data_IF_479491375912
#
_entry.id   IF_479491375912
#
_cell.length_a   1.000
_cell.length_b   1.000
_cell.length_c   1.000
_cell.angle_alpha   90.00
_cell.angle_beta   90.00
_cell.angle_gamma   90.00
#
_symmetry.space_group_name_H-M   'P 1'
#
loop_
_entity.id
_entity.type
_entity.pdbx_description
1 polymer ?
#
# COMPACT_ATOMS: atom_id res chain seq x y z
N UNK A 1 0.67 30.17 2.66
CA UNK A 1 -0.38 29.98 1.55
C UNK A 1 -1.81 29.11 2.00
N UNK A 2 -1.97 28.77 3.20
CA UNK A 2 -3.04 27.63 3.80
C UNK A 2 -4.10 28.85 4.02
N UNK A 3 -3.72 29.93 5.56
CA UNK A 3 -4.56 30.68 5.97
C UNK A 3 -5.65 31.72 5.13
N UNK A 4 -5.29 31.96 4.19
CA UNK A 4 -6.37 32.58 2.75
C UNK A 4 -6.96 31.44 2.14
N UNK A 5 -8.09 32.17 1.60
CA UNK A 5 -8.41 31.52 -0.06
C UNK A 5 -7.36 31.65 -0.87
N UNK A 6 -7.19 31.19 -2.15
CA UNK A 6 -6.05 31.45 -2.80
C UNK A 6 -6.44 32.36 -3.55
N UNK A 7 -5.36 33.16 -4.45
CA UNK A 7 -5.50 33.96 -5.19
C UNK A 7 -5.39 34.04 -6.46
N UNK A 8 -4.95 32.84 -7.06
CA UNK A 8 -5.06 32.46 -8.29
C UNK A 8 -6.51 31.83 -8.55
N UNK A 9 -6.47 31.81 -10.06
CA UNK A 9 -8.39 31.01 -10.11
C UNK A 9 -8.05 29.36 -10.08
N UNK A 10 -9.83 28.71 -10.39
CA UNK A 10 -9.44 27.48 -10.18
C UNK A 10 -8.64 26.89 -10.91
N UNK A 11 -8.61 27.08 -12.44
CA UNK A 11 -7.84 26.37 -13.19
C UNK A 11 -6.77 26.13 -13.24
N UNK A 12 -5.42 27.18 -12.56
CA UNK A 12 -3.98 27.77 -12.03
C UNK A 12 -4.32 26.88 -10.94
N UNK A 13 -4.88 26.37 -10.03
CA UNK A 13 -4.76 25.57 -8.57
C UNK A 13 -4.78 24.13 -8.99
N UNK A 14 -5.80 23.97 -9.97
CA UNK A 14 -5.94 22.23 -10.53
C UNK A 14 -4.57 22.29 -11.91
N UNK A 15 -4.26 22.76 -12.56
CA UNK A 15 -2.82 22.49 -13.36
C UNK A 15 -1.74 22.55 -11.97
N UNK A 16 -1.93 22.87 -11.17
CA UNK A 16 -0.56 22.63 -9.69
C UNK A 16 -0.83 21.17 -9.75
N UNK A 17 -2.04 20.91 -9.68
CA UNK A 17 -2.73 19.25 -8.81
C UNK A 17 -2.01 18.62 -9.89
N UNK A 18 -2.30 18.93 -10.96
CA UNK A 18 -2.25 17.84 -12.13
C UNK A 18 -0.49 17.82 -12.57
N UNK A 19 0.15 19.01 -12.66
CA UNK A 19 1.86 19.17 -12.74
C UNK A 19 2.54 18.24 -11.76
N UNK A 20 1.72 18.43 -10.79
CA UNK A 20 2.54 17.18 -9.84
C UNK A 20 2.36 16.06 -9.23
N UNK A 21 0.86 15.66 -9.44
CA UNK A 21 0.47 14.13 -10.13
C UNK A 21 1.63 14.28 -11.15
N UNK A 22 1.43 14.73 -12.21
CA UNK A 22 2.48 14.06 -13.32
C UNK A 22 4.33 13.68 -12.96
N UNK A 23 4.93 15.24 -11.69
CA UNK A 23 5.97 14.80 -11.44
C UNK A 23 6.06 13.31 -10.92
N UNK A 24 4.92 13.06 -10.28
CA UNK A 24 5.01 11.80 -9.23
C UNK A 24 5.10 10.73 -10.07
N UNK A 25 4.55 10.45 -11.17
CA UNK A 25 4.71 9.18 -12.06
C UNK A 25 5.34 9.27 -12.67
N UNK A 26 6.09 10.40 -13.46
CA UNK A 26 7.74 10.77 -14.17
C UNK A 26 8.64 10.26 -13.57
N UNK A 27 8.37 10.67 -12.07
CA UNK A 27 9.74 10.08 -11.22
C UNK A 27 9.68 8.44 -10.85
N UNK A 28 8.61 7.37 -11.18
CA UNK A 28 8.20 6.19 -11.30
C UNK A 28 9.18 5.29 -12.07
N UNK A 29 9.72 5.69 -13.09
CA UNK A 29 10.33 4.70 -14.01
C UNK A 29 11.70 5.25 -13.34
N UNK A 30 12.33 6.35 -13.31
CA UNK A 30 13.45 6.93 -12.85
C UNK A 30 14.25 6.34 -11.64
N UNK A 31 13.00 6.00 -10.47
CA UNK A 31 13.15 5.71 -9.48
C UNK A 31 14.61 4.71 -8.99
N UNK A 32 14.33 3.48 -9.52
CA UNK A 32 15.76 2.49 -9.64
C UNK A 32 16.66 3.52 -10.30
N UNK A 33 16.81 3.88 -11.43
CA UNK A 33 17.91 4.27 -12.18
C UNK A 33 18.45 5.54 -10.91
N UNK A 34 17.70 6.25 -10.66
CA UNK A 34 18.39 7.42 -9.45
C UNK A 34 18.99 6.50 -8.28
N UNK A 35 18.36 5.14 -7.63
CA UNK A 35 18.73 4.38 -6.75
C UNK A 35 20.10 4.13 -7.25
N UNK A 36 19.89 3.27 -7.99
CA UNK A 36 21.75 2.73 -8.43
C UNK A 36 22.79 4.01 -8.34
N UNK A 37 22.05 5.13 -9.17
CA UNK A 37 23.17 6.12 -9.15
C UNK A 37 24.10 6.79 -8.54
N UNK A 38 22.93 7.18 -7.15
CA UNK A 38 22.67 6.96 -5.67
C UNK A 38 23.96 6.17 -4.81
N UNK A 39 23.47 4.94 -5.13
CA UNK A 39 23.84 3.65 -4.01
C UNK A 39 25.70 3.60 -5.13
N UNK A 40 26.04 4.50 -6.14
CA UNK A 40 27.22 3.99 -6.47
C UNK A 40 27.67 5.04 -6.39
N UNK A 41 27.04 6.74 -6.31
CA UNK A 41 28.05 7.33 -6.38
C UNK A 41 28.14 8.46 -4.81
N UNK A 42 27.33 7.95 -3.85
CA UNK A 42 26.79 8.52 -2.62
C UNK A 42 26.46 7.61 -1.50
N UNK A 43 26.73 8.37 -0.24
CA UNK A 43 25.70 7.52 1.08
C UNK A 43 24.26 7.08 0.59
N UNK A 44 23.55 6.36 1.11
CA UNK A 44 22.37 6.10 1.39
C UNK A 44 22.02 6.80 2.01
N UNK A 45 22.45 7.22 2.97
CA UNK A 45 22.43 8.50 4.30
C UNK A 45 21.70 9.44 3.46
N UNK A 46 23.01 10.03 1.98
CA UNK A 46 22.41 11.11 1.96
C UNK A 46 21.06 11.24 1.58
N UNK A 47 20.06 11.16 1.22
CA UNK A 47 18.79 10.56 -0.15
C UNK A 47 18.03 11.09 1.25
N UNK A 48 18.26 10.06 2.71
CA UNK A 48 17.53 10.49 3.57
C UNK A 48 17.80 11.66 4.44
N UNK A 49 18.93 12.38 4.48
CA UNK A 49 19.41 14.08 4.82
C UNK A 49 18.03 14.98 3.78
N UNK A 50 18.44 14.81 2.70
CA UNK A 50 17.43 15.50 1.95
C UNK A 50 15.80 15.28 2.22
N UNK A 51 15.46 14.07 2.58
CA UNK A 51 14.00 14.04 2.76
C UNK A 51 13.67 14.98 4.16
N UNK A 52 14.67 14.86 5.01
CA UNK A 52 15.13 15.84 6.29
C UNK A 52 14.56 16.94 6.06
N UNK A 53 16.12 17.41 5.16
CA UNK A 53 15.95 18.84 5.04
C UNK A 53 14.28 19.08 4.26
N UNK A 54 14.24 19.01 3.76
CA UNK A 54 12.64 19.46 2.83
C UNK A 54 11.76 19.18 3.80
N UNK A 55 11.25 18.33 4.99
CA UNK A 55 10.47 18.50 5.98
C UNK A 55 10.62 19.57 6.80
N UNK A 56 12.11 19.97 7.04
CA UNK A 56 12.48 20.92 8.07
C UNK A 56 11.84 22.40 7.69
N UNK A 57 12.51 22.55 6.23
CA UNK A 57 12.01 23.78 5.02
C UNK A 57 11.08 23.84 5.09
N UNK A 58 9.82 22.80 4.88
CA UNK A 58 8.39 22.77 4.90
C UNK A 58 7.79 23.62 6.03
N UNK A 59 8.37 22.79 7.46
CA UNK A 59 7.89 23.27 8.41
C UNK A 59 7.98 24.39 8.86
N UNK A 60 9.29 25.49 8.64
CA UNK A 60 9.59 26.61 8.94
C UNK A 60 9.35 27.61 8.24
N UNK A 61 8.88 26.91 6.81
CA UNK A 61 7.97 28.22 5.93
C UNK A 61 6.53 27.94 6.27
N UNK A 62 5.85 26.99 7.09
CA UNK A 62 4.51 26.97 7.44
C UNK A 62 4.71 27.16 8.62
N UNK A 63 5.51 27.28 9.81
CA UNK A 63 5.92 27.93 11.14
C UNK A 63 5.89 29.45 10.43
N UNK A 64 6.35 30.08 9.76
CA UNK A 64 6.83 31.44 9.23
C UNK A 64 5.52 32.50 9.02
N UNK A 65 4.97 31.07 7.89
CA UNK A 65 3.50 31.83 7.51
C UNK A 65 2.38 31.77 8.91
N UNK A 66 2.52 30.86 9.63
CA UNK A 66 1.86 31.39 10.92
C UNK A 66 1.84 32.13 11.41
N UNK A 67 3.20 32.91 11.99
CA UNK A 67 3.74 34.04 12.70
C UNK A 67 2.81 35.20 11.72
N UNK A 68 3.50 35.06 10.43
CA UNK A 68 3.79 36.66 9.50
C UNK A 68 2.04 36.83 9.27
N UNK A 69 1.05 35.53 9.45
CA UNK A 69 -0.60 35.91 9.44
C UNK A 69 -1.00 36.15 10.65
N UNK A 70 -0.48 36.16 11.84
CA UNK A 70 -0.90 36.62 13.07
C UNK A 70 -2.34 35.69 13.36
N UNK A 71 -1.87 34.19 12.88
CA UNK A 71 -2.70 33.53 13.66
C UNK A 71 -2.10 32.65 14.90
N UNK A 72 -2.92 33.02 16.01
CA UNK A 72 -3.03 32.17 17.06
C UNK A 72 -3.23 30.92 17.59
N UNK A 73 -2.92 29.90 16.97
CA UNK A 73 -3.37 28.62 17.15
C UNK A 73 -3.75 28.39 18.40
N UNK A 74 -4.47 27.29 18.62
CA UNK A 74 -4.77 27.33 20.19
C UNK A 74 -3.49 26.18 20.72
N UNK A 75 -2.87 25.90 22.13
CA UNK A 75 -2.43 24.83 22.23
C UNK A 75 -3.16 23.67 22.13
N UNK A 76 -4.34 23.12 21.22
CA UNK A 76 -4.26 22.19 21.05
C UNK A 76 -3.92 21.88 19.98
N UNK A 77 -4.51 22.98 18.66
CA UNK A 77 -3.70 22.76 17.65
C UNK A 77 -2.51 22.70 17.60
N UNK A 78 -1.43 23.46 18.51
CA UNK A 78 -0.13 23.08 18.34
C UNK A 78 0.26 21.57 19.11
N UNK A 79 -0.43 21.39 19.74
CA UNK A 79 -0.54 19.90 20.05
C UNK A 79 -0.63 18.63 18.76
N UNK A 80 -1.83 19.08 17.80
CA UNK A 80 -2.06 18.10 17.13
C UNK A 80 -0.90 18.55 15.40
N UNK A 81 -0.42 19.90 15.50
CA UNK A 81 0.68 20.40 14.51
C UNK A 81 2.15 18.96 14.92
N UNK A 82 2.41 19.22 16.30
CA UNK A 82 3.33 18.94 16.55
C UNK A 82 3.31 17.02 16.65
N UNK A 83 2.17 17.08 17.04
CA UNK A 83 1.82 15.28 16.87
C UNK A 83 2.02 14.91 15.52
N UNK A 84 1.71 15.57 14.52
CA UNK A 84 1.77 15.24 13.12
C UNK A 84 3.01 15.63 12.47
N UNK A 85 3.78 16.18 12.89
CA UNK A 85 5.23 16.68 12.58
C UNK A 85 5.49 15.33 12.86
N UNK A 86 5.78 14.72 14.37
CA UNK A 86 6.43 13.59 14.58
C UNK A 86 6.27 12.42 14.22
N UNK A 87 4.92 12.52 13.69
CA UNK A 87 4.40 11.10 12.44
C UNK A 87 5.25 10.94 11.33
N UNK A 88 5.48 12.51 10.84
CA UNK A 88 5.92 12.93 9.45
C UNK A 88 7.26 12.19 9.81
N UNK A 89 8.13 12.93 10.54
CA UNK A 89 9.35 12.33 11.29
C UNK A 89 9.62 10.79 11.48
N UNK A 90 8.55 10.34 12.30
CA UNK A 90 9.21 8.75 12.71
C UNK A 90 8.58 7.84 11.30
N UNK A 91 7.97 8.10 10.61
CA UNK A 91 7.22 7.16 9.39
C UNK A 91 8.63 7.51 8.38
N UNK A 92 8.90 8.78 8.02
CA UNK A 92 10.34 9.19 7.23
C UNK A 92 11.48 8.11 7.94
N UNK A 93 11.77 8.31 9.16
CA UNK A 93 13.03 7.79 10.13
C UNK A 93 12.71 5.86 9.69
N UNK A 94 11.51 5.95 9.71
CA UNK A 94 10.85 3.89 9.49
C UNK A 94 11.43 3.53 8.18
N UNK A 95 11.34 4.71 7.17
CA UNK A 95 11.36 4.52 5.63
C UNK A 95 13.05 4.61 5.46
N UNK A 96 13.86 4.93 6.31
CA UNK A 96 15.36 5.43 5.82
C UNK A 96 15.74 4.50 5.08
N UNK A 97 15.67 3.16 5.03
CA UNK A 97 16.32 2.45 4.35
C UNK A 97 15.67 2.07 2.95
N UNK A 98 14.33 2.23 2.66
CA UNK A 98 13.45 2.30 1.48
C UNK A 98 13.58 4.28 0.99
N UNK A 99 14.87 4.95 0.85
CA UNK A 99 14.34 6.29 0.95
C UNK A 99 13.29 6.84 -0.16
N UNK A 100 13.40 6.19 -1.36
CA UNK A 100 12.09 6.64 -2.38
C UNK A 100 10.46 6.43 -1.47
N UNK A 101 10.59 5.62 -0.45
CA UNK A 101 9.58 5.66 0.22
C UNK A 101 9.28 6.64 1.02
N UNK A 102 10.13 7.10 1.74
CA UNK A 102 10.33 8.34 2.18
C UNK A 102 9.94 9.56 1.34
N UNK A 103 10.62 9.38 0.53
CA UNK A 103 10.18 10.89 -0.47
C UNK A 103 8.91 10.81 -0.96
N UNK A 104 7.78 10.00 -1.36
CA UNK A 104 6.84 9.38 -1.49
C UNK A 104 5.53 10.22 -0.89
N UNK A 105 6.06 9.50 0.58
CA UNK A 105 5.75 10.21 1.57
C UNK A 105 5.28 11.51 1.35
N UNK A 106 6.57 12.07 1.54
CA UNK A 106 5.91 13.63 1.56
C UNK A 106 5.42 14.26 -0.03
N UNK A 107 5.62 13.65 -0.95
CA UNK A 107 4.75 14.15 -2.13
C UNK A 107 3.47 13.69 -2.05
N UNK A 108 2.97 13.05 -1.61
CA UNK A 108 1.40 12.55 -1.57
C UNK A 108 1.59 13.61 -0.32
N UNK A 109 1.56 13.99 0.76
CA UNK A 109 1.28 15.20 1.99
C UNK A 109 1.24 16.30 0.90
N UNK A 110 2.48 16.65 0.27
CA UNK A 110 2.19 17.75 -0.30
C UNK A 110 0.78 18.20 -1.45
N UNK A 111 1.01 16.81 -2.15
CA UNK A 111 -0.45 16.06 -3.50
C UNK A 111 -1.77 16.93 -2.68
N UNK A 112 -2.12 16.34 -1.51
CA UNK A 112 -3.21 16.58 -0.44
C UNK A 112 -3.53 18.04 -0.13
N UNK A 113 -2.20 18.37 0.27
CA UNK A 113 -2.49 19.97 0.09
C UNK A 113 -2.68 20.88 -0.70
N UNK A 114 -2.52 20.26 -2.35
CA UNK A 114 -2.45 20.67 -3.69
C UNK A 114 -4.17 20.51 -3.77
N UNK A 115 -4.33 19.56 -3.67
CA UNK A 115 -6.13 19.17 -3.63
C UNK A 115 -6.70 19.50 -2.79
N UNK A 116 -6.51 19.90 -1.66
CA UNK A 116 -7.14 20.70 -0.48
C UNK A 116 -7.71 22.52 -1.31
N UNK A 117 -6.23 23.31 -1.66
CA UNK A 117 -6.47 24.65 -2.21
C UNK A 117 -7.53 24.54 -3.52
N UNK A 118 -7.02 23.08 -4.30
CA UNK A 118 -8.13 23.53 -5.07
C UNK A 118 -9.35 23.38 -5.21
N UNK A 119 -9.96 22.64 -3.55
CA UNK A 119 -11.43 22.36 -3.66
C UNK A 119 -11.57 23.57 -3.30
N UNK A 120 -11.02 24.44 -2.48
CA UNK A 120 -11.40 25.91 -1.82
C UNK A 120 -12.05 26.78 -2.49
N UNK A 121 -12.21 26.88 -3.74
CA UNK A 121 -12.44 27.48 -4.87
C UNK A 121 -13.99 26.72 -5.39
N UNK A 122 -14.39 26.25 -4.70
CA UNK A 122 -16.08 25.45 -4.92
C UNK A 122 -17.01 25.22 -3.73
N UNK A 123 -15.63 24.39 -2.82
CA UNK A 123 -16.33 24.07 -1.25
C UNK A 123 -15.61 25.11 -0.10
N UNK A 124 -16.66 24.80 1.30
CA UNK A 124 -15.86 26.11 2.00
C UNK A 124 -16.49 25.29 3.16
N UNK A 125 -16.66 23.83 2.86
CA UNK A 125 -17.00 23.22 4.61
C UNK A 125 -16.19 21.86 4.63
N UNK A 126 -16.40 21.09 5.62
CA UNK A 126 -15.57 20.26 6.64
C UNK A 126 -15.52 19.02 5.48
N UNK A 127 -16.30 19.03 4.39
CA UNK A 127 -15.93 17.64 3.53
C UNK A 127 -15.14 17.57 2.90
N UNK A 128 -14.23 19.25 2.59
CA UNK A 128 -13.17 19.63 1.85
C UNK A 128 -11.92 18.22 2.22
N UNK A 129 -11.68 18.11 3.74
CA UNK A 129 -11.01 17.50 3.64
C UNK A 129 -10.77 15.80 3.68
N UNK A 130 -12.25 15.39 3.54
CA UNK A 130 -12.27 14.30 3.51
C UNK A 130 -12.37 13.72 2.00
N UNK A 131 -12.71 14.37 0.73
CA UNK A 131 -12.32 14.60 -0.40
C UNK A 131 -10.99 15.08 -0.92
N UNK A 132 -10.24 15.96 -0.45
CA UNK A 132 -8.76 16.08 -0.29
C UNK A 132 -7.94 14.91 0.10
N UNK A 133 -8.70 14.49 1.36
CA UNK A 133 -7.95 12.62 1.53
C UNK A 133 -7.96 11.63 0.97
N UNK A 134 -9.44 11.64 0.63
CA UNK A 134 -10.07 10.42 -0.95
C UNK A 134 -9.12 10.40 -1.85
N UNK A 135 -9.17 11.67 -2.72
CA UNK A 135 -8.26 11.95 -3.84
C UNK A 135 -6.88 11.57 -3.76
N UNK A 136 -6.25 11.89 -2.68
CA UNK A 136 -4.72 11.56 -2.75
C UNK A 136 -4.96 9.88 -2.64
N UNK A 137 -5.76 9.29 -1.61
CA UNK A 137 -5.44 8.01 -1.57
C UNK A 137 -5.86 7.80 -3.01
N UNK A 138 -6.93 7.69 -3.82
CA UNK A 138 -7.42 7.75 -5.09
C UNK A 138 -6.18 7.45 -6.13
N UNK A 139 -5.04 8.72 -6.07
CA UNK A 139 -3.55 8.42 -6.74
C UNK A 139 -3.35 8.08 -6.28
N UNK A 140 -2.69 8.05 -5.20
CA UNK A 140 -1.84 6.88 -4.57
C UNK A 140 -1.75 5.55 -5.00
N UNK A 141 -3.29 5.00 -5.26
CA UNK A 141 -3.73 3.81 -5.44
C UNK A 141 -3.76 3.58 -7.10
N UNK A 142 -3.84 4.72 -7.95
CA UNK A 142 -3.72 4.77 -9.44
C UNK A 142 -2.12 4.19 -9.22
N UNK A 143 -1.02 4.87 -8.71
CA UNK A 143 0.18 5.53 -8.66
C UNK A 143 1.21 3.43 -8.56
N UNK A 144 0.36 3.09 -8.01
CA UNK A 144 0.81 1.33 -7.27
C UNK A 144 0.47 0.82 -8.04
N UNK A 145 -0.92 1.38 -8.62
CA UNK A 145 -1.52 0.11 -10.29
C UNK A 145 -0.37 0.14 -11.12
N UNK A 146 -0.22 1.69 -11.68
CA UNK A 146 1.26 2.06 -12.76
C UNK A 146 2.37 1.04 -12.19
N UNK A 147 3.06 1.85 -11.04
CA UNK A 147 3.87 1.03 -10.63
C UNK A 147 4.08 -0.73 -10.76
N UNK A 148 2.78 -1.40 -10.49
CA UNK A 148 2.93 -2.56 -11.27
C UNK A 148 3.04 -2.87 -12.49
N UNK A 149 2.81 -2.21 -13.63
CA UNK A 149 3.11 -2.35 -15.46
C UNK A 149 4.27 -1.90 -15.64
N UNK A 150 5.26 -1.47 -14.67
CA UNK A 150 6.43 -1.06 -14.93
C UNK A 150 7.25 -2.17 -14.74
N UNK A 151 8.58 -2.60 -15.78
CA UNK A 151 9.29 -3.84 -15.54
C UNK A 151 10.08 -3.51 -14.34
N UNK A 152 9.84 -4.64 -13.75
CA UNK A 152 10.39 -5.12 -12.50
C UNK A 152 9.77 -4.42 -10.98
N UNK A 153 9.33 -3.49 -11.13
CA UNK A 153 8.72 -2.70 -9.92
C UNK A 153 7.53 -3.95 -9.26
N UNK A 154 7.30 -3.90 -8.30
CA UNK A 154 6.15 -5.03 -7.68
C UNK A 154 4.99 -4.00 -6.71
N UNK A 155 4.06 -4.63 -6.84
CA UNK A 155 2.96 -4.10 -6.42
C UNK A 155 2.93 -4.09 -5.14
N UNK A 156 2.36 -3.28 -4.12
CA UNK A 156 2.67 -3.28 -2.47
C UNK A 156 1.80 -2.20 -1.93
N UNK A 157 0.77 -3.54 -0.99
CA UNK A 157 -0.77 -2.58 -0.37
C UNK A 157 0.25 -1.58 0.95
N UNK A 158 1.66 -2.00 1.23
CA UNK A 158 2.01 -0.97 2.33
C UNK A 158 2.32 0.53 1.51
N UNK A 159 2.38 0.42 0.43
CA UNK A 159 3.35 1.77 -0.35
C UNK A 159 1.61 2.80 -0.73
N UNK A 160 0.64 1.60 -1.23
CA UNK A 160 -0.93 2.35 -1.01
C UNK A 160 -1.25 2.95 0.57
N UNK A 161 -0.82 2.29 1.37
CA UNK A 161 -1.33 2.72 3.04
C UNK A 161 -0.37 3.73 3.07
N UNK A 162 1.02 3.71 2.64
CA UNK A 162 2.02 5.18 3.51
C UNK A 162 1.30 6.40 2.46
N UNK A 163 1.27 6.34 1.19
CA UNK A 163 0.29 7.42 0.26
C UNK A 163 -0.67 7.89 0.79
N UNK A 164 -2.02 6.81 0.85
CA UNK A 164 -2.82 7.51 1.63
C UNK A 164 -3.14 8.31 3.18
N UNK A 165 -2.12 7.48 3.74
CA UNK A 165 -1.59 8.10 5.13
C UNK A 165 -1.16 8.97 5.54
N UNK A 166 -0.38 9.58 4.36
CA UNK A 166 0.57 11.15 3.97
C UNK A 166 -1.00 12.10 3.90
N UNK A 167 -1.93 11.79 2.96
CA UNK A 167 -2.87 12.65 2.78
C UNK A 167 -3.69 12.73 4.04
N UNK A 168 -4.13 11.40 4.80
CA UNK A 168 -4.60 12.04 5.86
C UNK A 168 -3.92 12.79 6.65
N UNK A 169 -2.92 12.33 7.31
CA UNK A 169 -1.58 13.26 8.11
C UNK A 169 -1.85 14.62 7.80
N UNK A 170 -1.64 15.20 6.48
CA UNK A 170 -2.11 16.56 5.89
C UNK A 170 -3.19 16.83 6.09
N UNK A 171 -4.42 16.43 6.12
CA UNK A 171 -5.61 17.03 6.07
C UNK A 171 -6.17 17.06 7.75
N UNK A 172 -5.70 16.44 8.52
CA UNK A 172 -5.97 16.23 10.31
C UNK A 172 -4.70 17.35 10.47
N UNK A 173 -3.63 17.56 10.12
CA UNK A 173 -3.10 18.73 10.31
C UNK A 173 -3.88 20.20 9.98
N UNK A 174 -4.14 20.41 8.39
CA UNK A 174 -5.41 21.69 8.62
C UNK A 174 -6.66 21.34 8.94
N UNK A 175 -6.95 20.57 9.08
CA UNK A 175 -8.45 20.31 9.80
C UNK A 175 -8.63 20.89 11.08
N UNK A 176 -7.18 19.89 11.80
CA UNK A 176 -7.34 20.45 13.30
C UNK A 176 -6.46 20.97 14.00
N UNK A 177 -5.13 21.30 13.04
CA UNK A 177 -3.93 22.49 13.78
C UNK A 177 -4.49 23.66 13.20
N UNK A 178 -4.38 23.68 11.60
CA UNK A 178 -3.99 24.96 11.05
C UNK A 178 -5.62 25.61 10.97
N UNK A 179 -6.58 24.87 11.14
CA UNK A 179 -8.07 25.34 10.97
C UNK A 179 -8.70 26.68 10.29
N UNK A 180 -8.25 26.71 8.90
CA UNK A 180 -8.78 27.77 7.80
C UNK A 180 -9.90 28.48 8.14
N UNK A 181 -9.90 29.89 8.68
CA UNK A 181 -11.00 30.63 9.04
C UNK A 181 -12.34 30.89 7.93
N UNK A 182 -11.56 30.72 6.64
CA UNK A 182 -12.65 30.47 5.31
C UNK A 182 -13.54 29.24 5.13
N UNK A 183 -13.12 28.18 6.11
CA UNK A 183 -14.01 26.86 6.35
C UNK A 183 -15.14 27.21 7.57
N UNK A 184 -16.57 27.21 6.73
CA UNK A 184 -17.30 27.65 7.36
C UNK A 184 -17.83 26.04 8.30
N UNK A 185 -18.69 26.12 8.79
CA UNK A 185 -18.80 24.43 9.68
C UNK A 185 -20.19 23.62 8.97
N UNK A 186 -20.85 24.58 8.01
CA UNK A 186 -22.22 23.95 7.26
C UNK A 186 -22.05 23.23 6.57
N UNK A 187 -22.01 22.14 6.59
CA UNK A 187 -22.45 20.83 5.70
C UNK A 187 -22.93 21.19 4.46
N UNK A 188 -22.49 20.86 3.43
CA UNK A 188 -22.96 21.05 2.11
C UNK A 188 -23.07 19.46 1.29
N UNK A 189 -24.55 19.34 1.00
CA UNK A 189 -25.19 18.09 0.37
C UNK A 189 -24.19 17.35 -0.52
N UNK A 190 -23.83 18.47 -1.67
CA UNK A 190 -22.91 18.57 -2.92
C UNK A 190 -21.67 18.17 -2.76
N UNK A 191 -21.22 18.37 -1.45
CA UNK A 191 -19.94 17.85 -1.03
C UNK A 191 -19.69 16.90 -0.88
N UNK A 192 -20.48 16.15 0.19
CA UNK A 192 -20.71 14.62 0.80
C UNK A 192 -20.93 13.94 -0.32
N UNK A 193 -21.91 14.46 -1.23
CA UNK A 193 -21.48 13.55 -2.55
C UNK A 193 -20.76 13.20 -3.61
N UNK A 194 -19.41 14.27 -3.52
CA UNK A 194 -18.30 14.18 -4.44
C UNK A 194 -17.70 13.68 -3.58
N UNK A 195 -17.43 13.25 -1.68
CA UNK A 195 -16.86 12.54 -1.15
C UNK A 195 -17.34 11.09 -1.26
N UNK A 196 -18.40 10.96 -1.48
CA UNK A 196 -18.89 9.62 -1.46
C UNK A 196 -18.74 8.66 -2.68
N UNK A 197 -18.87 9.27 -3.93
CA UNK A 197 -18.29 9.43 -5.40
C UNK A 197 -16.61 8.83 -5.00
N UNK A 198 -15.74 9.91 -4.37
CA UNK A 198 -13.90 9.43 -4.29
C UNK A 198 -14.04 7.76 -3.40
N UNK A 199 -14.86 7.81 -2.59
CA UNK A 199 -15.28 6.43 -1.79
C UNK A 199 -15.38 5.54 -2.52
N UNK A 200 -16.28 5.75 -3.26
CA UNK A 200 -16.52 4.28 -4.16
C UNK A 200 -15.56 4.17 -5.30
N UNK A 201 -15.01 5.49 -6.00
CA UNK A 201 -14.00 5.03 -7.15
C UNK A 201 -12.55 4.41 -6.10
N UNK A 202 -12.34 4.95 -4.64
CA UNK A 202 -11.42 4.05 -3.61
C UNK A 202 -12.04 2.53 -3.90
N UNK A 203 -13.24 2.17 -3.39
CA UNK A 203 -13.30 1.03 -3.12
C UNK A 203 -13.51 0.05 -4.28
N UNK A 204 -13.93 0.53 -5.40
CA UNK A 204 -13.42 -0.15 -7.03
C UNK A 204 -12.32 -0.21 -7.42
N UNK A 205 -11.62 0.82 -7.35
CA UNK A 205 -10.37 -0.15 -7.38
C UNK A 205 -9.63 -0.61 -6.40
N UNK A 206 -9.80 -0.32 -4.75
CA UNK A 206 -9.12 -1.64 -4.24
C UNK A 206 -9.91 -3.23 -4.27
N UNK A 207 -10.86 -3.12 -4.52
CA UNK A 207 -12.08 -4.65 -4.83
C UNK A 207 -11.33 -4.95 -6.24
N UNK A 208 -10.79 -4.21 -7.27
CA UNK A 208 -9.73 -4.54 -8.63
C UNK A 208 -8.54 -5.28 -8.58
N UNK A 209 -8.18 -4.43 -7.41
CA UNK A 209 -6.54 -5.26 -7.14
C UNK A 209 -7.05 -5.99 -6.09
N UNK A 210 -7.83 -6.54 -5.13
CA UNK A 210 -7.64 -8.13 -4.27
C UNK A 210 -8.60 -8.77 -5.49
N UNK A 211 -9.06 -8.28 -6.48
CA UNK A 211 -9.88 -9.48 -7.16
C UNK A 211 -8.08 -9.72 -8.42
N UNK A 212 -7.24 -9.10 -8.66
CA UNK A 212 -5.96 -9.10 -9.99
C UNK A 212 -5.61 -10.60 -8.45
N UNK A 213 -6.08 -11.64 -8.72
CA UNK A 213 -5.23 -12.74 -8.29
C UNK A 213 -4.48 -13.50 -9.47
N UNK A 214 -4.16 -14.42 -9.33
CA UNK A 214 -3.27 -15.91 -10.31
C UNK A 214 -4.33 -16.17 -10.90
N UNK A 215 -5.12 -17.22 -10.16
CA UNK A 215 -6.44 -17.28 -10.72
C UNK A 215 -7.48 -16.74 -11.58
N UNK A 216 -7.40 -15.57 -11.33
CA UNK A 216 -8.68 -14.60 -11.89
C UNK A 216 -7.65 -13.91 -13.20
N UNK A 217 -6.23 -14.16 -13.17
CA UNK A 217 -5.81 -13.75 -14.39
C UNK A 217 -5.85 -15.21 -15.31
N UNK A 218 -5.60 -16.29 -15.21
CA UNK A 218 -5.83 -17.15 -15.70
C UNK A 218 -7.19 -17.22 -16.38
N UNK A 219 -8.08 -17.24 -15.86
CA UNK A 219 -9.53 -16.88 -16.06
C UNK A 219 -9.86 -16.62 -17.07
N UNK A 220 -9.62 -15.43 -16.92
CA UNK A 220 -9.42 -13.90 -18.00
C UNK A 220 -8.95 -13.71 -19.24
N UNK A 221 -7.73 -14.09 -19.18
CA UNK A 221 -6.88 -14.99 -20.15
C UNK A 221 -7.33 -15.89 -21.46
N UNK A 222 -8.69 -16.46 -20.91
CA UNK A 222 -8.98 -17.57 -21.54
C UNK A 222 -10.06 -16.42 -22.48
N UNK A 223 -10.55 -15.67 -22.19
CA UNK A 223 -11.80 -15.33 -23.05
C UNK A 223 -11.14 -13.11 -23.82
N UNK A 224 -10.05 -12.96 -23.07
CA UNK A 224 -9.60 -11.72 -23.85
C UNK A 224 -7.98 -12.03 -24.14
N UNK A 225 -7.95 -12.22 -25.77
CA UNK A 225 -6.73 -12.34 -26.43
C UNK A 225 -5.66 -11.38 -26.36
N UNK A 226 -4.10 -10.92 -25.86
CA UNK A 226 -3.82 -10.08 -25.83
C UNK A 226 -3.71 -9.27 -24.88
N UNK A 227 -4.24 -9.77 -23.49
CA UNK A 227 -4.18 -9.19 -22.24
C UNK A 227 -2.03 -9.00 -22.31
N UNK A 228 -1.76 -8.10 -22.16
CA UNK A 228 -0.03 -7.88 -21.47
C UNK A 228 0.29 -9.08 -20.17
N UNK A 229 1.03 -10.08 -20.81
CA UNK A 229 1.35 -10.92 -19.82
C UNK A 229 2.67 -10.27 -19.02
N UNK A 230 2.06 -9.68 -17.63
CA UNK A 230 2.55 -9.14 -16.65
C UNK A 230 2.27 -10.68 -15.52
N UNK A 231 3.63 -11.37 -15.61
CA UNK A 231 3.60 -11.91 -14.84
C UNK A 231 3.66 -12.18 -13.47
N UNK A 232 3.94 -10.79 -12.79
CA UNK A 232 3.30 -10.26 -11.74
C UNK A 232 2.06 -10.43 -11.12
N UNK A 233 1.59 -11.04 -10.32
CA UNK A 233 -0.04 -11.02 -10.00
C UNK A 233 0.17 -9.91 -8.44
N UNK A 234 -0.78 -8.90 -8.57
CA UNK A 234 -1.15 -7.83 -7.42
C UNK A 234 -0.79 -8.46 -6.09
N UNK A 235 -1.59 -9.52 -5.96
CA UNK A 235 -2.40 -10.34 -4.67
C UNK A 235 -2.46 -11.63 -4.93
N UNK A 236 -1.90 -12.37 -3.80
CA UNK A 236 -1.51 -14.10 -3.37
C UNK A 236 -2.98 -14.01 -2.04
N UNK A 237 -3.44 -14.94 -2.13
CA UNK A 237 -3.86 -15.75 -1.05
C UNK A 237 -3.24 -17.11 -0.99
N UNK A 238 -4.05 -17.51 0.66
CA UNK A 238 -2.65 -18.61 1.49
C UNK A 238 -3.95 -19.08 2.66
N UNK A 239 -2.51 -20.14 3.19
CA UNK A 239 -2.72 -20.76 4.65
C UNK A 239 -1.84 -20.48 5.44
N UNK A 240 -2.29 -20.10 6.82
CA UNK A 240 -1.19 -19.90 7.45
C UNK A 240 -1.20 -21.44 8.17
N UNK A 241 -0.17 -22.07 8.21
CA UNK A 241 -0.01 -23.26 8.71
C UNK A 241 1.21 -23.35 10.01
N UNK A 242 -0.03 -23.65 11.32
CA UNK A 242 0.08 -23.60 12.78
C UNK A 242 0.66 -25.18 13.29
N UNK A 243 1.99 -25.33 13.42
CA UNK A 243 2.49 -26.86 13.78
C UNK A 243 2.64 -26.27 15.10
N UNK A 244 2.11 -26.47 16.70
CA UNK A 244 2.74 -26.22 17.66
C UNK A 244 3.62 -27.18 18.19
N UNK A 245 3.61 -28.19 17.89
CA UNK A 245 3.69 -29.40 18.28
C UNK A 245 5.32 -29.45 18.00
N UNK A 246 6.04 -28.36 16.77
CA UNK A 246 7.28 -28.50 16.32
C UNK A 246 7.62 -27.21 16.68
N UNK A 247 7.22 -25.89 16.98
CA UNK A 247 7.09 -24.66 17.47
C UNK A 247 7.54 -23.94 16.06
N UNK A 248 6.83 -24.39 14.87
CA UNK A 248 6.81 -23.95 13.85
C UNK A 248 4.77 -23.11 13.47
N UNK A 249 5.50 -22.01 12.33
CA UNK A 249 4.17 -21.48 12.26
C UNK A 249 5.15 -20.72 10.39
N UNK A 250 4.01 -21.59 9.18
CA UNK A 250 4.53 -21.14 7.87
C UNK A 250 3.34 -20.43 7.17
N UNK A 251 3.36 -19.85 5.84
CA UNK A 251 2.37 -19.54 4.89
C UNK A 251 2.70 -20.11 3.57
N UNK A 252 1.23 -20.69 3.36
CA UNK A 252 1.80 -21.45 1.78
C UNK A 252 0.53 -21.21 1.02
N UNK A 253 0.49 -20.87 -0.18
CA UNK A 253 -0.35 -20.68 -1.46
C UNK A 253 -1.78 -22.02 -1.35
N UNK A 254 -1.01 -23.08 -0.68
CA UNK A 254 -1.69 -24.57 -0.79
C UNK A 254 -2.20 -25.14 0.57
N UNK A 255 -3.45 -25.27 0.97
CA UNK A 255 -3.81 -26.05 1.96
C UNK A 255 -2.65 -27.19 2.48
N UNK A 256 -2.52 -27.32 3.64
CA UNK A 256 -1.14 -28.31 3.94
C UNK A 256 -1.60 -29.46 3.29
N UNK A 257 -3.04 -29.95 3.30
CA UNK A 257 -3.22 -31.52 2.87
C UNK A 257 -3.27 -31.40 1.20
N UNK A 258 -3.20 -30.55 0.86
CA UNK A 258 -3.15 -30.91 -1.26
C UNK A 258 -1.90 -30.76 -1.39
N UNK A 259 -0.83 -30.00 -0.30
CA UNK A 259 0.80 -30.09 -0.77
C UNK A 259 1.18 -31.59 -0.36
N UNK A 260 0.64 -31.98 0.63
CA UNK A 260 1.51 -33.63 0.75
C UNK A 260 1.12 -34.54 -0.08
N UNK A 261 -0.74 -34.13 -0.64
CA UNK A 261 -1.54 -35.33 -1.82
C UNK A 261 -0.34 -34.81 -2.71
N UNK A 262 -0.20 -33.55 -3.36
CA UNK A 262 0.77 -33.26 -4.31
C UNK A 262 2.28 -33.86 -4.64
N UNK A 263 2.75 -34.07 -3.16
CA UNK A 263 3.77 -34.83 -3.04
C UNK A 263 3.77 -36.12 -3.45
N UNK A 264 3.06 -37.05 -2.72
CA UNK A 264 2.56 -37.97 -2.94
C UNK A 264 2.12 -38.61 -4.06
N UNK A 265 1.82 -37.25 -5.22
CA UNK A 265 1.21 -37.97 -6.40
C UNK A 265 2.01 -37.30 -7.60
N UNK A 266 3.04 -36.69 -7.52
CA UNK A 266 3.73 -35.86 -8.30
C UNK A 266 5.47 -36.11 -8.68
N UNK A 267 5.70 -36.79 -7.20
CA UNK A 267 7.36 -36.62 -6.75
C UNK A 267 7.96 -37.25 -7.88
N UNK A 268 7.45 -38.40 -8.79
CA UNK A 268 8.29 -38.93 -9.85
C UNK A 268 7.94 -38.33 -10.70
N UNK A 269 7.64 -37.29 -10.86
CA UNK A 269 7.58 -36.24 -12.51
C UNK A 269 8.51 -35.05 -12.20
N UNK A 270 8.28 -34.79 -10.89
CA UNK A 270 8.90 -33.68 -10.02
C UNK A 270 10.41 -34.09 -9.75
N UNK A 271 11.08 -34.71 -9.20
CA UNK A 271 12.47 -35.40 -8.87
C UNK A 271 13.83 -35.15 -9.76
N UNK A 272 13.46 -35.69 -11.08
CA UNK A 272 14.17 -35.54 -12.55
C UNK A 272 14.48 -34.22 -12.56
N UNK A 273 13.42 -32.98 -12.39
CA UNK A 273 13.46 -31.67 -13.20
C UNK A 273 14.44 -31.09 -12.10
N UNK A 274 14.19 -31.20 -10.72
CA UNK A 274 14.49 -30.53 -9.29
C UNK A 274 16.05 -31.01 -9.16
N UNK A 275 16.19 -32.52 -9.75
CA UNK A 275 18.19 -32.66 -9.70
C UNK A 275 18.50 -32.10 -10.84
N UNK A 276 18.16 -31.68 -11.78
CA UNK A 276 18.37 -30.55 -13.21
C UNK A 276 18.87 -29.17 -12.41
N UNK A 277 17.93 -28.79 -11.46
CA UNK A 277 17.53 -27.23 -11.44
C UNK A 277 18.15 -27.16 -10.00
N UNK A 278 19.26 -27.63 -9.51
CA UNK A 278 19.88 -27.84 -7.90
C UNK A 278 20.08 -26.04 -7.77
N UNK A 279 21.00 -25.38 -8.30
CA UNK A 279 21.88 -24.68 -8.50
C UNK A 279 21.47 -23.51 -7.98
N UNK A 280 22.19 -22.65 -7.20
CA UNK A 280 21.29 -20.88 -7.42
C UNK A 280 21.04 -20.35 -8.32
N UNK A 281 21.93 -20.06 -9.18
CA UNK A 281 21.73 -19.89 -10.69
C UNK A 281 20.75 -19.84 -11.39
N UNK A 282 20.21 -20.96 -11.28
CA UNK A 282 18.88 -21.39 -11.76
C UNK A 282 17.60 -21.50 -10.84
N UNK A 283 17.96 -20.39 -9.48
CA UNK A 283 16.40 -19.96 -9.40
C UNK A 283 15.72 -19.41 -9.59
N UNK A 284 16.03 -17.66 -10.53
CA UNK A 284 14.91 -17.87 -11.00
C UNK A 284 14.46 -17.89 -12.32
N UNK A 285 15.53 -18.48 -13.51
CA UNK A 285 14.84 -19.25 -14.18
C UNK A 285 13.88 -20.42 -13.61
N UNK A 286 13.80 -21.28 -12.42
CA UNK A 286 12.65 -21.99 -12.46
C UNK A 286 11.64 -21.52 -11.93
N UNK A 287 11.68 -20.58 -11.16
CA UNK A 287 10.60 -19.56 -10.87
C UNK A 287 9.67 -19.05 -12.01
N UNK A 288 10.53 -18.50 -12.74
CA UNK A 288 9.83 -18.24 -14.10
C UNK A 288 9.32 -19.64 -15.35
N UNK A 289 9.88 -20.74 -14.67
CA UNK A 289 9.29 -21.91 -15.60
C UNK A 289 8.19 -22.55 -14.65
N UNK A 290 7.87 -22.33 -13.41
CA UNK A 290 6.99 -22.78 -12.46
C UNK A 290 6.23 -21.43 -11.48
N UNK A 291 6.16 -20.32 -12.03
CA UNK A 291 5.55 -19.27 -11.51
C UNK A 291 4.19 -19.68 -10.73
N UNK A 292 4.14 -18.86 -9.42
CA UNK A 292 3.15 -19.32 -8.40
C UNK A 292 1.72 -19.22 -8.72
N UNK A 293 1.32 -19.13 -9.52
CA UNK A 293 -0.17 -18.48 -10.55
C UNK A 293 -0.39 -20.09 -11.28
N UNK A 294 0.82 -20.28 -11.95
CA UNK A 294 0.50 -21.94 -12.48
C UNK A 294 1.04 -23.38 -11.82
N UNK A 295 1.37 -23.06 -11.17
CA UNK A 295 2.22 -24.21 -10.26
C UNK A 295 2.93 -23.35 -9.07
N UNK A 296 2.10 -23.45 -7.71
CA UNK A 296 2.00 -23.09 -6.70
C UNK A 296 2.61 -23.84 -6.03
N UNK A 297 2.76 -25.60 -6.14
CA UNK A 297 3.11 -26.36 -5.55
C UNK A 297 4.62 -26.56 -5.70
N UNK A 298 5.27 -26.08 -7.01
CA UNK A 298 6.81 -26.53 -7.19
C UNK A 298 7.20 -25.07 -7.29
N UNK A 299 6.62 -24.19 -6.85
CA UNK A 299 6.80 -22.53 -6.69
C UNK A 299 7.38 -22.51 -5.13
N UNK A 300 6.39 -23.00 -4.14
CA UNK A 300 6.59 -23.07 -3.13
C UNK A 300 7.92 -24.29 -2.33
N UNK A 301 7.69 -25.36 -3.27
CA UNK A 301 8.95 -25.97 -2.56
C UNK A 301 9.83 -25.75 -2.65
N UNK A 302 10.56 -25.23 -4.07
CA UNK A 302 11.50 -24.05 -4.72
C UNK A 302 11.94 -22.89 -3.71
N UNK A 303 11.27 -22.15 -3.59
CA UNK A 303 11.42 -21.22 -2.59
C UNK A 303 11.74 -21.40 -0.90
N UNK A 304 11.47 -22.48 -0.23
CA UNK A 304 11.55 -23.17 0.74
C UNK A 304 13.01 -23.61 0.68
N UNK A 305 13.41 -24.83 -0.50
CA UNK A 305 14.83 -24.83 -0.67
C UNK A 305 15.62 -24.16 -0.63
N UNK A 306 15.50 -22.78 -1.61
CA UNK A 306 16.33 -21.56 -2.00
C UNK A 306 16.65 -21.02 -0.38
N UNK A 307 15.65 -20.47 0.00
CA UNK A 307 15.74 -20.35 1.74
C UNK A 307 16.79 -21.04 2.66
N UNK A 308 16.49 -22.40 2.56
CA UNK A 308 16.95 -22.76 3.54
C UNK A 308 18.44 -23.11 3.09
N UNK A 309 18.72 -23.38 1.90
CA UNK A 309 20.42 -23.35 1.32
C UNK A 309 21.20 -22.46 1.51
N UNK A 310 20.17 -21.21 1.20
CA UNK A 310 20.98 -19.99 0.95
C UNK A 310 21.24 -19.22 3.17
N UNK A 311 20.62 -19.97 3.72
CA UNK A 311 21.05 -19.45 5.39
C UNK A 311 22.06 -20.80 5.92
N UNK A 312 21.90 -22.17 4.73
CA UNK A 312 22.75 -22.63 5.50
C UNK A 312 24.32 -22.07 5.40
N UNK A 313 24.60 -21.36 3.88
CA UNK A 313 25.57 -20.95 3.08
C UNK A 313 26.09 -20.04 4.11
N UNK A 314 25.01 -19.00 4.51
CA UNK A 314 25.55 -18.33 5.44
C UNK A 314 26.15 -18.51 7.51
N UNK A 315 25.22 -19.26 7.49
CA UNK A 315 25.48 -20.18 9.17
C UNK A 315 27.10 -20.71 8.44
N UNK A 316 27.70 -21.42 8.09
CA UNK A 316 29.19 -21.62 7.44
C UNK A 316 29.67 -20.46 7.05
N UNK A 317 29.62 -19.58 6.95
CA UNK A 317 30.37 -18.38 6.31
C UNK A 317 30.42 -17.27 7.38
N UNK A 318 29.40 -17.53 8.53
CA UNK A 318 29.44 -16.68 9.60
C UNK A 318 30.85 -17.04 10.67
N UNK A 319 31.21 -15.87 11.48
CA UNK A 319 32.13 -16.42 12.26
C UNK A 319 32.00 -17.25 13.24
N UNK A 320 32.72 -17.96 13.85
CA UNK A 320 32.79 -19.32 14.57
C UNK A 320 32.20 -18.71 15.86
N UNK A 321 30.81 -19.07 16.86
CA UNK A 321 30.35 -18.96 17.99
C UNK A 321 29.95 -17.48 17.59
N UNK A 322 29.40 -17.14 16.95
CA UNK A 322 28.44 -16.04 16.73
C UNK A 322 27.09 -15.87 16.63
N UNK A 323 26.08 -14.97 17.12
CA UNK A 323 24.91 -15.29 17.50
C UNK A 323 24.11 -15.74 15.31
N UNK A 324 24.93 -14.74 15.16
CA UNK A 324 24.71 -14.52 13.17
C UNK A 324 24.44 -15.99 12.78
N UNK A 325 25.70 -16.59 13.19
CA UNK A 325 25.51 -18.21 12.68
C UNK A 325 24.70 -19.02 13.48
N UNK A 326 24.39 -18.68 14.47
CA UNK A 326 23.23 -19.72 15.46
C UNK A 326 21.74 -18.64 14.66
N UNK A 327 22.05 -18.03 14.64
CA UNK A 327 20.49 -17.35 13.48
C UNK A 327 20.48 -17.86 12.75
N UNK A 328 21.26 -17.71 11.73
CA UNK A 328 21.22 -18.70 10.42
C UNK A 328 20.91 -19.73 10.58
N UNK A 329 21.81 -20.56 11.30
CA UNK A 329 21.44 -21.72 11.39
C UNK A 329 20.32 -22.88 11.44
N UNK A 330 19.45 -21.66 12.49
CA UNK A 330 18.19 -21.86 13.20
C UNK A 330 17.46 -21.95 12.20
N UNK A 331 17.46 -20.68 11.20
CA UNK A 331 16.18 -20.26 10.04
C UNK A 331 16.61 -21.85 9.03
N UNK A 332 18.03 -22.34 8.88
CA UNK A 332 17.96 -23.13 7.80
C UNK A 332 18.11 -24.58 8.26
N UNK A 333 17.54 -24.99 9.85
CA UNK A 333 16.97 -26.25 10.48
C UNK A 333 15.86 -26.25 10.26
N UNK A 334 15.05 -25.08 10.83
CA UNK A 334 13.89 -25.16 10.61
C UNK A 334 12.88 -24.97 9.33
N UNK A 335 13.82 -24.25 7.98
CA UNK A 335 12.98 -24.80 6.92
C UNK A 335 13.13 -26.02 6.47
N UNK A 336 14.54 -26.73 6.94
CA UNK A 336 14.31 -28.06 6.55
C UNK A 336 13.13 -28.86 7.25
N UNK A 337 12.64 -28.54 8.38
CA UNK A 337 11.87 -29.50 9.20
C UNK A 337 10.39 -29.29 8.30
N UNK A 338 10.34 -27.75 7.88
CA UNK A 338 9.09 -27.57 6.82
C UNK A 338 9.46 -28.28 5.41
N UNK A 339 10.32 -28.07 4.63
CA UNK A 339 10.15 -29.36 3.47
C UNK A 339 10.24 -30.99 3.86
N UNK A 340 10.79 -31.36 5.11
CA UNK A 340 10.61 -32.80 5.65
C UNK A 340 8.94 -33.28 5.71
N UNK A 341 8.31 -31.95 6.17
CA UNK A 341 6.64 -32.29 6.90
C UNK A 341 6.14 -32.06 5.62
N UNK A 342 6.13 -31.17 4.51
CA UNK A 342 5.78 -31.01 3.42
C UNK A 342 5.76 -31.65 1.92
N UNK A 343 6.96 -32.44 2.02
CA UNK A 343 7.68 -32.69 0.72
C UNK A 343 8.19 -34.00 1.17
N UNK A 344 7.36 -35.30 1.65
CA UNK A 344 8.35 -36.17 2.71
C UNK A 344 8.65 -37.04 1.42
N UNK A 345 7.96 -37.41 0.03
CA UNK A 345 8.49 -38.35 -1.04
C UNK A 345 9.71 -37.34 -2.14
N UNK A 346 9.36 -36.50 -2.10
CA UNK A 346 10.46 -35.53 -3.08
C UNK A 346 11.61 -35.36 -2.02
N UNK A 347 11.68 -35.45 -0.67
CA UNK A 347 12.87 -34.91 -0.06
C UNK A 347 13.70 -36.43 -0.13
N UNK A 348 12.79 -37.24 -0.01
CA UNK A 348 13.56 -38.76 0.23
C UNK A 348 14.57 -39.24 -0.98
N UNK A 349 13.57 -38.52 -2.17
CA UNK A 349 14.05 -39.27 -3.57
C UNK A 349 14.97 -38.33 -4.32
N UNK A 350 15.12 -36.78 -4.11
CA UNK A 350 15.89 -35.83 -4.56
C UNK A 350 17.26 -35.54 -3.82
N UNK A 351 17.98 -35.11 -4.62
CA UNK A 351 19.27 -34.63 -3.80
C UNK A 351 18.87 -33.29 -3.28
N UNK A 352 18.18 -33.09 -1.94
CA UNK A 352 17.54 -32.35 -1.19
C UNK A 352 18.18 -32.80 -0.12
N UNK A 353 17.92 -33.70 0.27
CA UNK A 353 17.94 -34.58 2.00
C UNK A 353 20.19 -34.05 2.20
N UNK A 354 20.29 -33.08 3.45
CA UNK A 354 21.78 -33.46 4.03
C UNK A 354 22.00 -34.67 4.09
N UNK A 355 23.66 -35.11 4.38
CA UNK A 355 24.22 -36.24 4.87
C UNK A 355 24.21 -35.21 6.55
N UNK A 356 23.52 -36.74 7.25
CA UNK A 356 23.35 -36.78 8.42
C UNK A 356 24.51 -36.15 8.95
N UNK A 357 25.11 -36.19 9.23
CA UNK A 357 26.50 -35.66 10.06
C UNK A 357 26.64 -34.22 9.84
N UNK A 358 25.63 -33.69 8.87
CA UNK A 358 25.48 -32.16 8.56
C UNK A 358 23.97 -31.64 9.26
N UNK A 359 23.53 -32.25 9.11
CA UNK A 359 22.29 -32.13 9.75
C UNK A 359 22.51 -32.04 11.45
N UNK A 360 22.88 -33.13 11.91
CA UNK A 360 23.84 -33.22 12.82
C UNK A 360 24.21 -31.90 13.79
N UNK A 361 25.18 -31.75 12.74
CA UNK A 361 26.16 -30.25 13.09
C UNK A 361 25.11 -29.12 12.83
N UNK A 362 24.51 -28.44 11.78
CA UNK A 362 23.59 -27.89 11.71
C UNK A 362 22.23 -27.52 13.13
N UNK A 363 21.93 -28.76 13.53
CA UNK A 363 20.80 -29.16 14.63
C UNK A 363 21.53 -28.65 15.84
N UNK A 364 22.93 -28.93 16.23
CA UNK A 364 23.78 -28.40 17.12
C UNK A 364 24.14 -27.11 17.27
N UNK A 365 23.92 -26.73 16.04
CA UNK A 365 24.52 -25.04 16.23
C UNK A 365 22.98 -24.27 16.22
N UNK A 366 21.90 -24.71 15.76
CA UNK A 366 20.55 -24.10 15.98
C UNK A 366 20.31 -23.67 17.03
N UNK A 367 19.22 -22.35 17.55
CA UNK A 367 18.40 -22.39 18.46
C UNK A 367 17.03 -23.16 18.41
N UNK A 368 16.49 -24.51 18.62
CA UNK A 368 15.39 -24.74 18.59
C UNK A 368 14.24 -24.42 19.55
N UNK A 369 14.92 -23.59 20.69
CA UNK A 369 13.94 -23.28 22.07
C UNK A 369 12.79 -22.48 21.73
N UNK A 370 13.17 -21.20 20.53
CA UNK A 370 12.40 -20.41 20.41
C UNK A 370 10.93 -21.19 19.35
N UNK A 371 9.82 -20.44 19.35
CA UNK A 371 8.80 -20.48 18.02
C UNK A 371 9.67 -20.07 16.93
N UNK A 372 9.49 -20.86 15.64
CA UNK A 372 9.87 -20.43 14.45
C UNK A 372 9.07 -19.70 13.39
N UNK A 373 8.66 -18.57 13.10
CA UNK A 373 7.75 -18.11 11.90
C UNK A 373 8.58 -18.14 10.40
N UNK A 374 8.71 -18.71 9.60
CA UNK A 374 9.20 -18.85 8.61
C UNK A 374 8.53 -17.60 8.11
N UNK A 375 9.46 -16.89 6.84
CA UNK A 375 9.16 -15.39 5.91
C UNK A 375 8.83 -16.27 4.86
N UNK A 376 9.31 -16.93 4.49
CA UNK A 376 8.92 -17.44 2.45
C UNK A 376 7.17 -17.55 3.22
N UNK A 377 6.88 -16.66 1.62
CA UNK A 377 5.31 -16.11 1.53
C UNK A 377 4.43 -15.69 2.63
N UNK A 378 5.19 -14.66 3.73
CA UNK A 378 5.04 -14.53 4.73
C UNK A 378 3.98 -13.32 4.03
N UNK A 379 4.04 -12.68 2.71
CA UNK A 379 3.59 -11.62 2.26
C UNK A 379 2.13 -11.89 1.53
N UNK A 380 1.42 -13.08 1.72
CA UNK A 380 0.34 -13.88 1.55
C UNK A 380 -0.71 -13.38 2.38
N UNK A 381 -2.09 -12.93 1.73
CA UNK A 381 -2.96 -12.76 2.64
C UNK A 381 -4.01 -13.80 2.73
N UNK A 382 -3.63 -14.28 4.33
CA UNK A 382 -4.22 -15.35 5.03
C UNK A 382 -5.07 -14.82 6.06
N UNK A 383 -5.58 -13.94 6.15
CA UNK A 383 -6.04 -13.39 7.65
C UNK A 383 -7.57 -13.88 7.10
N UNK A 384 -8.12 -13.72 5.82
CA UNK A 384 -9.37 -13.61 4.96
C UNK A 384 -9.43 -14.53 3.73
N UNK A 385 -10.95 -14.68 3.69
CA UNK A 385 -10.86 -15.88 2.38
C UNK A 385 -10.96 -14.67 1.29
N UNK A 386 -10.54 -15.04 -0.08
CA UNK A 386 -10.43 -13.64 -0.53
C UNK A 386 -12.40 -13.42 -1.19
N UNK A 387 -13.35 -14.42 -1.18
CA UNK A 387 -14.59 -14.20 -1.60
C UNK A 387 -15.05 -12.96 -0.26
N UNK A 388 -14.77 -12.91 0.87
CA UNK A 388 -15.69 -12.66 1.86
C UNK A 388 -15.05 -11.29 2.22
N UNK A 389 -14.09 -10.50 2.04
CA UNK A 389 -13.27 -9.87 1.51
C UNK A 389 -13.69 -8.63 0.44
N UNK A 390 -14.05 -9.17 -0.65
CA UNK A 390 -15.03 -8.73 -2.10
C UNK A 390 -16.51 -8.38 -1.63
N UNK A 391 -17.00 -9.48 -0.34
CA UNK A 391 -18.10 -8.96 -0.28
C UNK A 391 -18.34 -7.94 0.56
N UNK A 392 -17.43 -7.93 1.51
CA UNK A 392 -17.27 -7.12 2.54
C UNK A 392 -17.18 -5.34 2.07
N UNK A 393 -16.29 -5.34 0.75
CA UNK A 393 -16.08 -4.36 -0.21
C UNK A 393 -17.46 -4.36 -0.72
N UNK A 394 -18.41 -4.67 -1.58
CA UNK A 394 -19.30 -4.60 -2.04
C UNK A 394 -20.50 -3.80 -1.37
N UNK A 395 -20.01 -4.77 0.17
CA UNK A 395 -21.37 -4.18 1.46
C UNK A 395 -21.20 -2.71 1.84
N UNK A 396 -20.01 -2.31 1.43
CA UNK A 396 -19.39 -0.71 1.76
C UNK A 396 -20.04 0.21 0.88
N UNK A 397 -19.16 -0.74 -0.37
CA UNK A 397 -19.98 0.68 -1.72
C UNK A 397 -21.34 0.54 -1.85
N UNK A 398 -22.00 -0.29 -1.28
CA UNK A 398 -23.96 0.29 -1.30
C UNK A 398 -24.44 0.66 -0.34
N UNK A 399 -23.36 0.80 0.83
CA UNK A 399 -23.67 1.44 2.22
C UNK A 399 -23.28 3.14 1.64
N UNK A 400 -22.29 3.21 1.06
CA UNK A 400 -21.63 4.86 0.49
C UNK A 400 -22.89 5.38 -0.74
N UNK A 401 -23.64 4.34 -1.94
CA UNK A 401 -24.00 4.70 -2.66
C UNK A 401 -25.51 4.96 -2.30
N UNK A 402 -26.27 4.14 -0.86
CA UNK A 402 -27.34 4.69 -0.62
C UNK A 402 -27.15 5.58 0.37
N UNK A 403 -25.93 6.40 0.80
CA UNK A 403 -26.00 7.70 1.45
C UNK A 403 -25.60 8.58 0.40
N UNK A 404 -25.32 8.78 -0.65
CA UNK A 404 -24.88 9.56 -1.53
C UNK A 404 -26.45 9.71 -2.28
N UNK A 405 -27.30 8.90 -2.14
CA UNK A 405 -28.76 8.71 -3.00
C UNK A 405 -29.56 9.75 -2.18
N UNK A 406 -29.24 9.25 -0.93
CA UNK A 406 -30.06 10.27 0.80
C UNK A 406 -29.76 11.60 0.54
N UNK A 407 -28.24 11.98 0.51
CA UNK A 407 -27.87 12.97 0.05
C UNK A 407 -28.61 13.87 -0.99
N UNK A 408 -28.19 13.54 -2.16
CA UNK A 408 -29.33 14.07 -3.41
C UNK A 408 -30.65 14.40 -3.37
N UNK A 409 -31.28 13.18 -2.71
CA UNK A 409 -32.72 13.66 -2.30
C UNK A 409 -32.60 15.15 -1.44
N UNK A 410 -32.04 14.82 -0.58
CA UNK A 410 -32.16 16.07 0.98
C UNK A 410 -31.72 17.69 -0.52
N UNK A 411 -30.81 17.27 -0.91
CA UNK A 411 -30.10 18.68 -1.68
C UNK A 411 -31.22 19.02 -2.89
N UNK A 412 -31.62 18.31 -2.98
CA UNK A 412 -33.50 18.09 -4.29
C UNK A 412 -34.27 19.00 -4.03
N UNK A 413 -34.25 18.47 -2.86
CA UNK A 413 -35.66 19.16 -1.38
C UNK A 413 -35.32 20.81 -1.14
N UNK A 414 -34.04 20.55 -0.59
CA UNK A 414 -33.82 21.85 -0.30
C UNK A 414 -33.87 23.23 -1.19
N UNK A 415 -33.12 23.23 -2.94
CA UNK A 415 -33.60 23.37 -3.35
C UNK A 415 -34.71 23.77 -3.77
N UNK A 416 -35.84 23.04 -3.86
CA UNK A 416 -37.37 23.21 -4.53
C UNK A 416 -38.10 24.10 -2.88
N UNK A 417 -37.75 23.75 -1.96
CA UNK A 417 -38.18 24.61 -0.72
C UNK A 417 -37.91 26.26 -1.01
N UNK A 418 -36.50 26.78 -1.43
CA UNK A 418 -36.42 27.47 -1.45
C UNK A 418 -36.79 28.33 -2.83
N UNK A 419 -37.16 27.86 -4.21
CA UNK A 419 -37.50 28.03 -5.62
C UNK A 419 -39.46 28.73 -5.07
N UNK A 420 -39.78 27.93 -4.25
CA UNK A 420 -41.52 27.80 -3.78
C UNK A 420 -41.33 29.60 -2.75
N UNK A 421 -40.64 30.08 -2.22
CA UNK A 421 -40.57 30.95 -1.57
C UNK A 421 -40.37 32.00 -2.02
N UNK A 422 -39.84 32.04 -3.15
CA UNK A 422 -39.10 33.22 -3.99
C UNK A 422 -39.85 33.69 -4.87
N UNK A 423 -41.03 32.60 -5.47
CA UNK A 423 -42.19 33.06 -6.24
C UNK A 423 -43.57 33.65 -5.93
N UNK A 424 -43.46 33.86 -4.66
CA UNK A 424 -44.39 34.71 -3.93
C UNK A 424 -44.21 36.09 -3.54
N UNK A 425 -42.99 36.43 -3.69
CA UNK A 425 -42.74 38.20 -3.02
C UNK A 425 -42.97 39.13 -4.35
N UNK A 426 -43.81 38.90 -5.67
CA UNK A 426 -43.36 39.74 -6.51
C UNK A 426 -44.92 40.29 -6.73
N UNK A 427 -45.45 40.90 -6.55
CA UNK A 427 -46.76 41.10 -6.14
C UNK A 427 -46.98 42.60 -5.14
N UNK A 428 -46.34 43.16 -5.26
CA UNK A 428 -46.30 44.78 -4.49
C UNK A 428 -46.65 45.19 -5.70
N UNK A 429 -48.31 46.20 -5.75
CA UNK A 429 -48.67 47.01 -6.04
C UNK A 429 -47.83 48.25 -6.57
N UNK A 430 -47.99 48.62 -7.76
CA UNK A 430 -47.41 49.91 -7.70
C UNK A 430 -48.23 51.14 -7.41
N UNK A 431 -48.18 51.50 -5.99
CA UNK A 431 -48.94 52.80 -5.43
C UNK A 431 -48.53 54.09 -6.35
N UNK A 432 -49.46 54.87 -6.98
CA UNK A 432 -49.30 55.78 -7.63
C UNK A 432 -48.90 57.30 -6.93
N UNK A 433 -47.46 57.47 -6.76
CA UNK A 433 -47.50 59.13 -6.22
C UNK A 433 -47.89 59.80 -7.37
N UNK A 434 -48.88 60.99 -6.82
CA UNK A 434 -49.13 62.07 -7.50
C UNK A 434 -47.86 63.45 -7.19
N UNK A 435 -47.76 63.84 -8.77
CA UNK A 435 -47.10 64.86 -9.12
C UNK A 435 -47.81 66.18 -8.16
N UNK A 436 -46.94 66.64 -7.39
CA UNK A 436 -47.01 68.66 -7.13
C UNK A 436 -46.15 69.35 -7.48
#
# INVERSE_FOLDING_TARGET
>A
MVFRPPKEDEATSWLWVALWILCIYITVPLARTIQGWVADHADPMLFFWVVIAWVVVGGLVAVRNLIRLEVHPTPAAWCVLAAVAASYAWFSWQLRENPEEAFHFIQYGVLSLLVFRALTHRFRDPSIFVIAALFTTLFGMLDEGFQWVVPGRFFDFRDMGINAGAGVLMQVALAFGVRPAYIHQTLIPRAWQIACRCAIAVLILLLGYLSNTARNKVFLSNYIQGLPAIDEVMVEYGYRIDRPDLGLTFYSRLPFEEVVEQDRTRWEEVVPDLNVHWKEDQYIPYLKKYPSFQDPFLHELRIHQFRRDRYRFYAFSAPHLSDERRDNATVSVREDQIMRLLYPNIYAHALLGWPDQELEHMTSLADLSEPYVSKVSSGIITAFRPWSLRWVIIGLMVVVIVTERILSTQAQKRQDTVGNHGSLSKSFPHENLPHC
#
